data_IF_806664743152
#
_entry.id   IF_806664743152
#
_cell.length_a   1.000
_cell.length_b   1.000
_cell.length_c   1.000
_cell.angle_alpha   90.00
_cell.angle_beta   90.00
_cell.angle_gamma   90.00
#
_symmetry.space_group_name_H-M   'P 1'
#
loop_
_entity.id
_entity.type
_entity.pdbx_description
1 polymer ?
#
# COMPACT_ATOMS: atom_id res chain seq x y z
N UNK A 1 -1.32 -9.40 -16.50
CA UNK A 1 -1.62 -10.78 -15.82
C UNK A 1 -3.29 -10.49 -15.56
N UNK A 2 -4.33 -10.96 -15.94
CA UNK A 2 -5.76 -10.89 -15.39
C UNK A 2 -6.03 -11.32 -13.68
N UNK A 3 -6.46 -10.23 -13.09
CA UNK A 3 -7.01 -10.27 -11.83
C UNK A 3 -7.64 -11.95 -11.36
N UNK A 4 -7.04 -12.37 -10.63
CA UNK A 4 -7.34 -13.68 -9.93
C UNK A 4 -8.99 -13.42 -9.43
N UNK A 5 -9.70 -14.97 -9.33
CA UNK A 5 -11.06 -15.16 -9.19
C UNK A 5 -11.11 -14.53 -7.62
N UNK A 6 -12.11 -14.38 -7.03
CA UNK A 6 -12.29 -13.99 -5.55
C UNK A 6 -12.20 -15.30 -4.59
N UNK A 7 -12.42 -16.52 -5.12
CA UNK A 7 -11.89 -17.17 -4.41
C UNK A 7 -10.31 -17.90 -4.10
N UNK A 8 -9.82 -17.45 -5.45
CA UNK A 8 -8.03 -17.54 -5.67
C UNK A 8 -7.39 -17.79 -4.09
N UNK A 9 -6.32 -18.16 -4.25
CA UNK A 9 -5.16 -17.90 -3.24
C UNK A 9 -4.81 -16.54 -2.78
N UNK A 10 -4.33 -16.50 -1.77
CA UNK A 10 -4.35 -14.91 -1.38
C UNK A 10 -2.91 -14.86 -2.08
N UNK A 11 -2.11 -15.80 -2.33
CA UNK A 11 -0.41 -15.75 -3.06
C UNK A 11 -1.05 -14.97 -4.20
N UNK A 12 -1.81 -15.78 -4.84
CA UNK A 12 -2.51 -15.38 -6.47
C UNK A 12 -2.47 -14.04 -6.40
N UNK A 13 -3.36 -13.36 -5.29
CA UNK A 13 -4.02 -12.13 -4.78
C UNK A 13 -2.51 -10.98 -5.03
N UNK A 14 -1.52 -11.56 -3.89
CA UNK A 14 -0.40 -10.65 -3.91
C UNK A 14 0.32 -10.63 -5.26
N UNK A 15 0.60 -11.94 -5.80
CA UNK A 15 1.34 -12.00 -7.28
C UNK A 15 0.47 -10.51 -8.10
N UNK A 16 -0.60 -10.76 -8.21
CA UNK A 16 -1.53 -9.74 -9.41
C UNK A 16 -0.99 -8.31 -8.89
N UNK A 17 -1.50 -8.29 -7.68
CA UNK A 17 -1.05 -6.86 -6.54
C UNK A 17 0.24 -5.98 -7.18
N UNK A 18 1.13 -7.33 -7.13
CA UNK A 18 2.82 -6.61 -7.16
C UNK A 18 2.67 -6.21 -8.62
N UNK A 19 1.76 -6.59 -9.59
CA UNK A 19 2.32 -6.18 -10.84
C UNK A 19 1.07 -5.00 -11.11
N UNK A 20 0.56 -4.92 -10.13
CA UNK A 20 -0.14 -3.40 -10.07
C UNK A 20 0.99 -2.32 -9.42
N UNK A 21 2.36 -2.35 -8.86
CA UNK A 21 2.82 -1.43 -8.08
C UNK A 21 3.88 -1.97 -8.71
N UNK A 22 4.70 -1.48 -9.70
CA UNK A 22 5.63 -1.60 -10.12
C UNK A 22 7.05 -0.32 -10.17
N UNK A 23 6.59 0.78 -9.71
CA UNK A 23 7.04 1.88 -9.84
C UNK A 23 7.32 2.32 -8.75
N UNK A 24 8.42 3.22 -8.81
CA UNK A 24 8.49 3.78 -7.90
C UNK A 24 7.84 4.72 -7.55
N UNK A 25 7.21 5.26 -7.87
CA UNK A 25 6.15 6.59 -8.21
C UNK A 25 4.88 5.91 -6.91
N UNK A 26 4.18 4.80 -7.47
CA UNK A 26 3.64 4.05 -6.74
C UNK A 26 3.44 3.59 -5.04
N UNK A 27 4.67 3.06 -5.59
CA UNK A 27 5.27 2.39 -4.07
C UNK A 27 5.37 3.39 -3.11
N UNK A 28 6.19 4.72 -2.99
CA UNK A 28 6.40 5.55 -2.84
C UNK A 28 5.20 6.40 -1.72
N UNK A 29 4.01 6.92 -2.92
CA UNK A 29 2.64 7.30 -2.38
C UNK A 29 2.22 5.92 -1.56
N UNK A 30 2.33 4.85 -1.85
CA UNK A 30 0.96 3.58 -0.96
C UNK A 30 2.44 3.44 0.21
N UNK A 31 3.55 3.50 0.56
CA UNK A 31 4.39 3.36 1.93
C UNK A 31 4.22 4.77 2.74
N UNK A 32 3.69 6.05 2.07
CA UNK A 32 2.89 6.86 2.52
C UNK A 32 1.66 7.39 3.30
N UNK A 33 1.05 6.72 1.86
CA UNK A 33 0.00 6.56 1.83
C UNK A 33 -1.12 5.53 3.23
N UNK A 34 -0.34 4.67 2.74
CA UNK A 34 -0.61 3.25 3.87
C UNK A 34 -0.73 3.57 5.66
N UNK A 35 0.25 3.96 6.00
CA UNK A 35 0.57 4.60 7.50
C UNK A 35 -0.72 5.44 7.43
N UNK A 36 -0.99 6.52 6.58
CA UNK A 36 -1.52 7.64 7.31
C UNK A 36 -2.90 6.84 7.39
N UNK A 37 -3.83 6.32 6.13
CA UNK A 37 -4.85 5.81 6.41
C UNK A 37 -4.87 5.03 7.42
N UNK A 38 -4.08 4.19 8.23
CA UNK A 38 -4.19 2.93 9.15
C UNK A 38 -3.95 3.92 10.09
N UNK A 39 -3.33 5.01 10.63
CA UNK A 39 -3.32 6.01 11.81
C UNK A 39 -4.72 6.83 11.82
N UNK A 40 -5.44 7.27 10.33
CA UNK A 40 -6.42 7.81 10.36
C UNK A 40 -7.96 6.75 10.75
N UNK A 41 -7.56 5.96 10.64
CA UNK A 41 -9.30 5.01 10.84
C UNK A 41 -9.29 5.35 12.25
N UNK A 42 -8.71 4.69 13.65
CA UNK A 42 -8.77 4.78 15.02
C UNK A 42 -9.40 6.29 15.22
N UNK A 43 -8.54 7.15 14.37
CA UNK A 43 -8.91 9.21 14.63
C UNK A 43 -10.09 9.27 14.06
N UNK A 44 -10.80 8.66 13.10
CA UNK A 44 -12.49 8.70 12.88
C UNK A 44 -13.17 8.48 13.89
N UNK A 45 -12.73 8.29 15.02
CA UNK A 45 -13.72 7.94 16.20
C UNK A 45 -13.40 8.79 17.06
N UNK A 46 -11.72 8.91 17.24
CA UNK A 46 -11.48 9.78 18.96
C UNK A 46 -11.50 11.12 18.32
N UNK A 47 -11.01 11.70 17.24
CA UNK A 47 -10.63 13.13 16.71
C UNK A 47 -11.45 12.99 14.95
N UNK A 48 -12.67 13.29 15.08
CA UNK A 48 -13.80 12.99 13.14
C UNK A 48 -13.01 13.88 12.54
N UNK A 49 -12.48 15.21 12.28
CA UNK A 49 -11.98 15.88 11.42
C UNK A 49 -11.01 15.49 11.58
N UNK A 50 -9.95 15.34 11.93
CA UNK A 50 -8.40 14.73 11.45
C UNK A 50 -8.23 13.16 11.17
N UNK A 51 -9.43 12.84 11.45
CA UNK A 51 -9.18 11.21 11.19
C UNK A 51 -10.03 10.96 9.79
N UNK A 52 -10.64 12.12 9.55
CA UNK A 52 -11.18 11.80 8.32
C UNK A 52 -10.20 12.89 7.38
N UNK A 53 -9.76 13.60 7.50
CA UNK A 53 -8.67 14.30 6.54
C UNK A 53 -7.93 13.67 6.39
N UNK A 54 -7.31 12.85 7.44
CA UNK A 54 -6.07 11.67 6.93
C UNK A 54 -6.27 10.57 6.14
N UNK A 55 -7.65 10.07 6.58
CA UNK A 55 -8.57 8.60 5.75
C UNK A 55 -8.70 9.01 3.97
N UNK A 56 -9.21 9.79 4.11
CA UNK A 56 -9.49 10.78 2.55
C UNK A 56 -8.32 11.13 1.82
N UNK A 57 -7.13 11.97 2.76
CA UNK A 57 -5.96 12.37 1.96
C UNK A 57 -4.84 11.08 1.21
N UNK A 58 -4.87 10.07 2.70
CA UNK A 58 -3.87 9.00 2.06
C UNK A 58 -4.34 8.20 1.12
N UNK A 59 -5.95 7.75 1.10
CA UNK A 59 -6.76 7.30 -0.26
C UNK A 59 -6.54 8.13 -1.50
N UNK A 60 -6.36 9.54 -1.67
CA UNK A 60 -6.57 10.34 -2.47
C UNK A 60 -5.03 10.64 -3.28
N UNK A 61 -3.81 10.43 -2.30
CA UNK A 61 -2.44 10.55 -2.34
C UNK A 61 -2.54 9.09 -3.57
N UNK A 62 -2.77 7.76 -2.59
CA UNK A 62 -2.47 6.46 -3.35
C UNK A 62 -3.04 6.62 -4.93
N UNK A 63 -4.09 6.58 -4.78
CA UNK A 63 -5.24 6.69 -6.18
C UNK A 63 -4.33 7.70 -7.22
N UNK A 64 -3.73 8.96 -6.69
CA UNK A 64 -2.82 9.12 -7.38
C UNK A 64 -1.81 9.55 -7.89
N UNK A 65 -0.97 8.70 -7.13
CA UNK A 65 -0.15 7.76 -7.24
C UNK A 65 -0.31 6.37 -8.52
N UNK A 66 -1.22 5.75 -8.48
CA UNK A 66 -1.70 4.78 -9.43
C UNK A 66 -2.11 5.61 -10.87
N UNK A 67 -2.74 6.78 -10.64
CA UNK A 67 -3.06 7.72 -12.17
C UNK A 67 -1.82 8.20 -12.70
N UNK A 68 -1.03 8.53 -11.87
CA UNK A 68 0.53 9.40 -12.48
C UNK A 68 1.17 8.36 -13.01
N UNK A 69 1.17 7.46 -12.36
CA UNK A 69 2.95 6.74 -12.29
C UNK A 69 3.16 5.07 -13.17
N UNK A 70 1.65 4.38 -12.97
CA UNK A 70 1.05 3.33 -13.58
C UNK A 70 -0.12 3.44 -14.36
N UNK A 71 -0.63 4.51 -14.35
CA UNK A 71 -2.05 4.58 -15.55
C UNK A 71 -3.02 3.35 -15.30
N UNK A 72 -3.09 3.33 -13.82
CA UNK A 72 -3.85 2.06 -13.80
C UNK A 72 -4.95 2.62 -12.22
N UNK A 73 -5.83 1.67 -11.83
CA UNK A 73 -6.67 2.03 -11.15
C UNK A 73 -6.27 1.15 -9.57
N UNK A 74 -6.93 1.18 -8.07
CA UNK A 74 -5.85 0.68 -7.10
C UNK A 74 -6.99 -0.60 -7.48
N UNK A 75 -6.38 -2.04 -7.56
CA UNK A 75 -6.82 -2.89 -7.35
C UNK A 75 -7.83 -3.37 -6.28
N UNK A 76 -8.71 -2.28 -5.54
CA UNK A 76 -9.66 -2.98 -4.00
C UNK A 76 -10.73 -2.73 -4.65
N UNK A 77 -10.99 -2.20 -6.33
CA UNK A 77 -11.97 -2.15 -6.80
C UNK A 77 -12.63 -3.63 -7.45
N UNK A 78 -11.71 -4.27 -6.83
CA UNK A 78 -11.96 -6.12 -7.89
C UNK A 78 -11.67 -6.80 -6.41
N UNK A 79 -11.49 -6.65 -5.43
CA UNK A 79 -11.55 -7.29 -4.04
C UNK A 79 -11.94 -6.46 -3.06
N UNK A 80 -12.71 -5.70 -1.80
CA UNK A 80 -12.72 -4.93 -1.67
C UNK A 80 -11.31 -5.18 -0.11
N UNK A 81 -11.66 -6.53 0.99
CA UNK A 81 -11.13 -6.85 2.17
C UNK A 81 -9.97 -7.00 1.23
N UNK A 82 -9.55 -8.44 0.64
CA UNK A 82 -8.63 -8.61 0.28
C UNK A 82 -7.33 -8.11 -0.21
N UNK A 83 -7.85 -6.69 -1.07
CA UNK A 83 -6.76 -5.93 -1.66
C UNK A 83 -6.71 -4.97 -0.52
N UNK A 84 -6.87 -5.02 0.16
CA UNK A 84 -7.06 -3.77 1.79
C UNK A 84 -5.59 -4.44 2.04
N UNK A 85 -5.74 -6.18 2.16
CA UNK A 85 -4.79 -7.00 3.12
C UNK A 85 -3.55 -7.05 2.17
N UNK A 86 -3.48 -7.06 0.71
CA UNK A 86 -2.50 -6.95 -0.19
C UNK A 86 -1.60 -5.59 -0.12
N UNK A 87 -2.09 -4.52 0.01
CA UNK A 87 -1.71 -3.33 0.43
C UNK A 87 -0.71 -3.01 1.45
N UNK A 88 -1.56 -3.11 2.68
CA UNK A 88 -0.83 -3.29 3.99
C UNK A 88 0.11 -4.21 4.24
N UNK A 89 0.18 -5.58 3.82
CA UNK A 89 1.45 -6.57 3.06
C UNK A 89 2.29 -6.17 2.64
N UNK A 90 2.15 -5.68 1.75
CA UNK A 90 3.35 -4.96 0.36
C UNK A 90 3.87 -4.11 1.30
N UNK A 91 3.23 -3.21 1.74
CA UNK A 91 3.81 -1.90 2.94
C UNK A 91 4.35 -2.06 3.89
N UNK A 92 4.63 -3.48 4.52
CA UNK A 92 5.28 -3.77 5.66
C UNK A 92 6.33 -4.66 5.21
N UNK A 93 6.42 -5.38 3.95
CA UNK A 93 7.30 -6.13 3.48
C UNK A 93 8.45 -4.66 2.80
N UNK A 94 8.49 -4.04 2.38
CA UNK A 94 8.99 -2.90 2.07
C UNK A 94 9.64 -2.17 3.28
N UNK A 95 8.94 -1.85 3.49
CA UNK A 95 9.61 -1.30 5.12
C UNK A 95 10.90 -2.33 5.51
N UNK A 96 10.39 -3.57 5.72
CA UNK A 96 11.10 -4.55 6.13
C UNK A 96 12.62 -4.66 5.54
N UNK A 97 12.14 -4.64 4.14
CA UNK A 97 13.30 -4.74 3.63
C UNK A 97 14.42 -3.69 3.26
N UNK A 98 13.37 -2.61 3.92
CA UNK A 98 14.28 -0.73 3.71
C UNK A 98 15.12 -0.79 5.29
N UNK A 99 14.77 -1.56 5.99
CA UNK A 99 15.62 -2.38 7.30
C UNK A 99 16.33 -2.88 7.41
N UNK A 100 16.67 -3.95 6.44
CA UNK A 100 17.45 -4.76 6.62
C UNK A 100 18.51 -3.97 5.62
N UNK A 101 18.07 -3.42 4.62
CA UNK A 101 19.48 -2.45 3.85
C UNK A 101 20.07 -2.38 4.41
N UNK A 102 19.71 -1.42 5.46
CA UNK A 102 20.00 -0.36 6.05
C UNK A 102 20.55 -0.95 7.03
N UNK A 103 20.93 -2.21 8.07
CA UNK A 103 21.33 -2.87 8.54
C UNK A 103 22.56 -3.55 8.12
N UNK A 104 22.55 -3.95 6.87
CA UNK A 104 23.73 -4.76 6.51
C UNK A 104 24.54 -3.44 5.90
N UNK A 105 24.45 -2.53 5.35
CA UNK A 105 25.59 -1.49 5.39
C UNK A 105 25.62 -1.06 6.25
N UNK A 106 25.36 -0.85 7.50
CA UNK A 106 26.14 -0.44 8.60
C UNK A 106 26.89 -1.03 9.58
N UNK A 107 26.68 -3.07 8.95
CA UNK A 107 27.65 -4.08 9.44
C UNK A 107 28.87 -3.77 8.42
N UNK A 108 28.75 -3.65 6.84
CA UNK A 108 29.78 -3.34 6.28
C UNK A 108 30.79 -2.08 6.46
N UNK A 109 29.86 -1.28 7.51
CA UNK A 109 30.91 -0.07 7.62
C UNK A 109 31.54 -0.30 9.00
N UNK A 110 31.18 -1.00 9.42
CA UNK A 110 32.54 -1.79 10.62
C UNK A 110 33.16 -2.21 10.57
#
# INVERSE_FOLDING_TARGET
MPAPPPEAPFADKMAYYRTQHTSKGVRTTHLIGTPIIAAGLPLVWAKPRVGAAMFVGGWALQIIGHRVFEKNLPSTHKGWITYQLTGVIHVCEQYGEMLARRSQRRAAAR
#
